data_IF_045099102091
#
_entry.id   IF_045099102091
#
_cell.length_a   1.000
_cell.length_b   1.000
_cell.length_c   1.000
_cell.angle_alpha   90.00
_cell.angle_beta   90.00
_cell.angle_gamma   90.00
#
_symmetry.space_group_name_H-M   'P 1'
#
loop_
_entity.id
_entity.type
_entity.pdbx_description
1 polymer ?
#
# COMPACT_ATOMS: atom_id res chain seq x y z
N UNK A 1 -0.78 -21.66 7.90
CA UNK A 1 -1.16 -20.45 8.63
C UNK A 1 0.22 -19.92 8.71
N UNK A 2 0.11 -18.52 8.30
CA UNK A 2 0.96 -17.42 8.65
C UNK A 2 1.44 -17.07 9.94
N UNK A 3 2.63 -16.55 10.09
CA UNK A 3 3.40 -16.34 11.19
C UNK A 3 2.54 -15.23 12.23
N UNK A 4 1.92 -14.90 12.59
CA UNK A 4 1.31 -13.32 13.48
C UNK A 4 2.74 -12.30 12.94
N UNK A 5 3.80 -12.49 13.64
CA UNK A 5 5.04 -11.56 12.86
C UNK A 5 4.97 -11.22 11.62
N UNK A 6 4.58 -12.16 10.87
CA UNK A 6 4.53 -12.14 9.21
C UNK A 6 3.16 -11.10 8.78
N UNK A 7 2.18 -10.99 9.24
CA UNK A 7 0.97 -10.72 9.04
C UNK A 7 1.21 -9.12 9.27
N UNK A 8 1.64 -8.96 11.44
CA UNK A 8 1.98 -7.58 11.39
C UNK A 8 2.74 -6.71 10.67
N UNK A 9 4.24 -7.39 10.18
CA UNK A 9 5.19 -6.64 9.05
C UNK A 9 4.26 -6.57 8.04
N UNK A 10 3.62 -7.03 7.30
CA UNK A 10 2.96 -6.90 6.12
C UNK A 10 2.13 -5.65 6.45
N UNK A 11 1.62 -5.66 7.16
CA UNK A 11 0.55 -4.47 7.83
C UNK A 11 1.15 -3.69 7.73
N UNK A 12 2.21 -3.11 8.30
CA UNK A 12 3.14 -2.30 8.59
C UNK A 12 3.66 -1.97 7.83
N UNK A 13 4.10 -2.89 6.63
CA UNK A 13 4.37 -1.88 5.31
C UNK A 13 3.48 -1.61 4.34
N UNK A 14 1.98 -2.06 4.26
CA UNK A 14 1.44 -1.46 3.38
C UNK A 14 0.83 -0.05 3.96
N UNK A 15 0.71 -0.01 5.97
CA UNK A 15 0.19 1.17 6.29
C UNK A 15 1.48 2.61 5.44
N UNK A 16 2.61 1.80 5.66
CA UNK A 16 4.02 3.25 5.57
C UNK A 16 3.43 3.59 4.26
N UNK A 17 3.64 2.47 3.05
CA UNK A 17 3.17 2.62 1.72
C UNK A 17 2.03 3.54 1.25
N UNK A 18 1.03 3.24 2.16
CA UNK A 18 -0.23 4.02 1.87
C UNK A 18 -0.01 5.51 2.42
N UNK A 19 0.53 5.77 3.80
CA UNK A 19 1.14 7.34 4.21
C UNK A 19 2.15 7.92 3.55
N UNK A 20 3.25 7.32 3.08
CA UNK A 20 3.68 7.99 2.05
C UNK A 20 2.99 8.56 0.50
N UNK A 21 2.01 7.45 -0.12
CA UNK A 21 1.31 7.96 -1.06
C UNK A 21 0.53 9.37 -0.77
N UNK A 22 -0.33 8.83 0.45
CA UNK A 22 -0.97 10.00 0.72
C UNK A 22 -0.28 11.33 1.26
N UNK A 23 0.64 11.42 1.42
CA UNK A 23 1.76 12.45 1.55
C UNK A 23 2.27 13.11 0.49
N UNK A 24 2.77 12.16 -0.62
CA UNK A 24 3.04 12.49 -2.41
C UNK A 24 2.50 13.01 -2.74
N UNK A 25 0.68 12.37 -2.80
CA UNK A 25 -0.45 13.13 -3.52
C UNK A 25 -0.21 14.58 -2.79
N UNK A 26 -0.61 15.01 -1.23
CA UNK A 26 -0.75 16.16 -0.90
C UNK A 26 0.50 17.23 -1.80
N UNK A 27 1.51 16.65 -1.86
CA UNK A 27 2.85 17.49 -2.12
C UNK A 27 2.82 17.85 -3.63
N UNK A 28 2.20 17.01 -4.27
CA UNK A 28 1.75 17.03 -5.95
C UNK A 28 0.64 18.02 -6.34
N UNK A 29 -0.14 18.29 -4.95
CA UNK A 29 -1.14 19.12 -4.57
C UNK A 29 -0.29 20.61 -4.45
N UNK A 30 0.81 20.84 -3.59
CA UNK A 30 1.04 22.05 -2.66
C UNK A 30 1.93 22.46 -3.83
N UNK A 31 2.83 21.41 -4.47
CA UNK A 31 4.47 22.02 -5.26
C UNK A 31 4.33 22.37 -6.60
N UNK A 32 5.49 23.25 -6.74
CA UNK A 32 5.11 24.00 -8.58
C UNK A 32 6.64 23.44 -8.74
N UNK A 33 6.11 23.35 -10.60
CA UNK A 33 6.45 21.99 -11.45
C UNK A 33 8.37 21.53 -11.34
N UNK A 34 8.86 21.92 -10.07
CA UNK A 34 10.59 21.91 -9.61
C UNK A 34 10.94 20.96 -8.93
N UNK A 35 10.57 20.12 -8.30
CA UNK A 35 10.27 19.25 -7.14
C UNK A 35 10.41 17.55 -7.72
N UNK A 36 11.58 16.70 -7.87
CA UNK A 36 11.63 15.55 -7.87
C UNK A 36 10.37 14.72 -7.46
N UNK A 37 9.36 14.28 -7.61
CA UNK A 37 8.38 13.39 -7.35
C UNK A 37 8.52 12.27 -7.09
N UNK A 38 8.45 11.65 -5.26
CA UNK A 38 8.68 10.06 -5.26
C UNK A 38 7.21 9.41 -6.15
N UNK A 39 6.80 9.87 -6.49
CA UNK A 39 5.52 8.81 -7.03
C UNK A 39 5.68 7.56 -7.61
N UNK A 40 6.76 7.30 -8.49
CA UNK A 40 7.05 6.14 -9.38
C UNK A 40 7.51 5.10 -8.28
N UNK A 41 8.84 5.68 -7.42
CA UNK A 41 9.12 4.99 -6.18
C UNK A 41 7.89 4.21 -5.30
N UNK A 42 7.26 5.55 -4.82
CA UNK A 42 6.21 4.50 -3.87
C UNK A 42 4.67 3.96 -4.82
N UNK A 43 4.58 4.26 -6.01
CA UNK A 43 3.86 3.38 -6.67
C UNK A 43 4.28 1.83 -7.31
N UNK A 44 5.56 1.65 -6.94
CA UNK A 44 6.07 0.93 -6.99
C UNK A 44 5.91 -0.49 -5.96
N UNK A 45 6.14 0.18 -4.88
CA UNK A 45 6.16 0.06 -3.57
C UNK A 45 4.40 -0.70 -2.87
N UNK A 46 3.47 0.14 -4.11
CA UNK A 46 2.06 -0.15 -3.43
C UNK A 46 2.17 -1.81 -4.43
N UNK A 47 2.07 -1.50 -5.90
CA UNK A 47 2.15 -2.73 -6.55
C UNK A 47 3.18 -3.68 -6.06
N UNK A 48 3.96 -4.04 -5.63
CA UNK A 48 4.88 -5.19 -4.70
C UNK A 48 3.96 -5.47 -3.58
N UNK A 49 3.16 -4.46 -3.03
CA UNK A 49 2.13 -4.63 -1.95
C UNK A 49 1.06 -5.53 -2.31
N UNK A 50 0.46 -5.44 -3.22
CA UNK A 50 -0.52 -6.24 -3.87
C UNK A 50 -0.81 -7.17 -4.68
N UNK A 51 0.79 -7.44 -5.26
CA UNK A 51 1.55 -8.99 -5.43
C UNK A 51 1.31 -9.76 -3.93
N UNK A 52 2.34 -9.36 -3.08
CA UNK A 52 2.70 -9.77 -1.78
C UNK A 52 1.75 -10.58 -0.90
N UNK A 53 0.73 -9.78 -1.23
CA UNK A 53 -0.70 -10.20 -0.22
C UNK A 53 -1.79 -10.95 -0.65
N UNK A 54 -1.33 -11.37 -2.19
CA UNK A 54 -2.25 -12.42 -2.86
C UNK A 54 -1.53 -13.76 -2.21
N UNK A 55 -0.52 -13.64 -2.45
CA UNK A 55 0.26 -15.07 -1.49
C UNK A 55 -0.44 -15.17 -0.21
N UNK A 56 0.31 -14.23 0.66
CA UNK A 56 0.21 -14.23 2.22
C UNK A 56 -1.67 -14.60 2.44
N UNK A 57 -2.56 -13.85 1.72
CA UNK A 57 -3.87 -14.79 1.46
C UNK A 57 -4.15 -15.96 1.50
N UNK A 58 -3.45 -16.83 0.62
CA UNK A 58 -3.40 -17.95 0.47
C UNK A 58 -3.07 -19.38 1.57
N UNK A 59 -2.28 -18.46 2.25
CA UNK A 59 -2.33 -19.50 3.65
C UNK A 59 -2.39 -18.65 5.13
N UNK A 60 -3.23 -17.22 5.34
CA UNK A 60 -3.84 -17.07 6.26
C UNK A 60 -5.10 -17.84 6.71
N UNK A 61 -4.86 -17.68 8.35
CA UNK A 61 -6.34 -18.29 8.91
C UNK A 61 -7.22 -17.33 8.62
N UNK A 62 -8.36 -17.40 8.81
CA UNK A 62 -9.70 -16.66 8.91
C UNK A 62 -9.75 -15.63 9.40
N UNK A 63 -9.34 -15.23 10.88
CA UNK A 63 -8.78 -14.07 11.67
C UNK A 63 -7.51 -13.28 10.51
N UNK A 64 -6.31 -13.65 10.24
CA UNK A 64 -5.78 -13.24 9.58
C UNK A 64 -5.95 -12.29 8.23
N UNK A 65 -6.89 -13.62 7.72
CA UNK A 65 -7.41 -13.18 6.54
C UNK A 65 -7.91 -11.81 6.35
N UNK A 66 -9.43 -11.49 7.68
CA UNK A 66 -9.58 -10.44 7.22
C UNK A 66 -8.98 -9.30 7.48
N UNK A 67 -7.95 -9.41 8.34
CA UNK A 67 -6.50 -7.87 8.67
C UNK A 67 -6.28 -7.58 7.11
N UNK A 68 -6.05 -8.64 6.35
CA UNK A 68 -5.14 -8.57 5.21
C UNK A 68 -6.07 -7.90 4.15
N UNK A 69 -7.23 -8.83 3.91
CA UNK A 69 -8.31 -8.10 2.92
C UNK A 69 -8.93 -6.83 3.22
N UNK A 70 -8.98 -6.31 4.58
CA UNK A 70 -8.81 -4.71 4.96
C UNK A 70 -7.88 -3.79 4.09
N UNK A 71 -6.64 -4.37 4.48
CA UNK A 71 -5.01 -4.19 3.99
C UNK A 71 -5.06 -4.08 2.55
N UNK A 72 -5.96 -5.00 1.92
CA UNK A 72 -6.00 -5.25 0.01
C UNK A 72 -6.64 -3.95 -0.32
N UNK A 73 -7.53 -3.65 0.32
CA UNK A 73 -8.85 -2.76 0.29
C UNK A 73 -8.71 -1.37 0.12
N UNK A 74 -7.63 -0.96 1.23
CA UNK A 74 -6.85 0.51 1.19
C UNK A 74 -5.70 0.64 0.18
N UNK A 75 -4.87 -0.36 0.11
CA UNK A 75 -3.66 -0.39 -1.21
C UNK A 75 -4.42 0.15 -2.04
N UNK A 76 -5.32 -1.10 -2.63
CA UNK A 76 -6.08 -0.80 -4.03
C UNK A 76 -6.79 0.68 -4.32
N UNK A 77 -7.57 0.89 -2.97
CA UNK A 77 -8.10 2.36 -3.01
C UNK A 77 -6.67 3.50 -3.33
N UNK A 78 -5.70 3.35 -2.48
CA UNK A 78 -5.01 4.35 -2.61
C UNK A 78 -4.00 4.03 -4.40
N UNK A 79 -3.56 3.23 -4.45
CA UNK A 79 -3.18 2.83 -5.96
C UNK A 79 -4.23 3.50 -6.86
N UNK A 80 -5.59 3.40 -7.07
CA UNK A 80 -6.48 3.39 -7.58
C UNK A 80 -6.44 5.72 -7.65
N UNK A 81 -6.11 6.29 -6.46
CA UNK A 81 -6.25 7.49 -6.29
C UNK A 81 -5.25 7.58 -7.33
N UNK A 82 -3.99 7.35 -6.44
CA UNK A 82 -2.62 7.78 -7.28
C UNK A 82 -2.65 7.78 -8.97
N UNK A 83 -3.35 6.78 -9.41
CA UNK A 83 -3.22 6.20 -10.85
C UNK A 83 -3.88 7.49 -11.68
N UNK A 84 -5.07 8.02 -10.53
CA UNK A 84 -5.93 8.59 -11.38
C UNK A 84 -5.12 10.43 -11.20
N UNK A 85 -4.34 10.30 -10.27
CA UNK A 85 -3.83 11.83 -10.31
C UNK A 85 -4.37 13.11 -9.38
N UNK A 86 -5.71 12.61 -9.20
CA UNK A 86 -6.40 13.59 -8.88
C UNK A 86 -7.09 14.72 -10.15
#
# INVERSE_FOLDING_TARGET
MLQKDQVDEYLHKAQDAIDSAHKELLDVKLIQQNDPTEYPFIMNQIMELDEEINDLLTDASPEQREQLEEAQQQLQETKSIMIKGI
#
